data_IF_604070682930
#
_entry.id   IF_604070682930
#
_cell.length_a   1.000
_cell.length_b   1.000
_cell.length_c   1.000
_cell.angle_alpha   90.00
_cell.angle_beta   90.00
_cell.angle_gamma   90.00
#
_symmetry.space_group_name_H-M   'P 1'
#
loop_
_entity.id
_entity.type
_entity.pdbx_description
1 polymer ?
#
# COMPACT_ATOMS: atom_id res chain seq x y z
N UNK A 1 -7.72 -12.02 -3.43
CA UNK A 1 -6.82 -10.67 -4.04
C UNK A 1 -6.65 -10.37 -2.86
N UNK A 2 -7.19 -10.61 -1.47
CA UNK A 2 -7.16 -10.08 -0.39
C UNK A 2 -5.87 -10.64 0.34
N UNK A 3 -5.45 -11.71 -0.09
CA UNK A 3 -4.25 -12.77 0.58
C UNK A 3 -3.04 -12.08 0.04
N UNK A 4 -2.73 -11.02 -1.45
CA UNK A 4 -1.36 -10.48 -1.71
C UNK A 4 -1.50 -9.25 -0.88
N UNK A 5 -2.37 -9.03 -0.23
CA UNK A 5 -2.22 -7.47 0.71
C UNK A 5 -1.83 -7.99 1.99
N UNK A 6 -2.47 -8.87 2.65
CA UNK A 6 -2.66 -9.83 3.90
C UNK A 6 -1.26 -9.63 4.35
N UNK A 7 -0.07 -10.01 3.38
CA UNK A 7 1.05 -10.13 3.76
C UNK A 7 2.06 -8.42 3.87
N UNK A 8 1.01 -7.55 4.17
CA UNK A 8 1.66 -6.03 4.07
C UNK A 8 1.38 -6.26 5.33
N UNK A 9 2.81 -5.37 5.89
CA UNK A 9 3.16 -4.91 7.50
C UNK A 9 3.78 -3.19 7.45
N UNK A 10 3.45 -2.58 8.82
CA UNK A 10 3.64 -1.35 8.83
C UNK A 10 4.88 -1.56 8.68
N UNK A 11 5.76 -0.69 8.04
CA UNK A 11 6.97 0.20 7.57
C UNK A 11 7.63 -0.41 6.37
N UNK A 12 6.70 -1.86 5.48
CA UNK A 12 6.89 -1.87 4.16
C UNK A 12 6.85 -0.88 3.06
N UNK A 13 7.57 -0.90 1.80
CA UNK A 13 7.16 -0.20 0.70
C UNK A 13 6.44 -0.41 -0.78
N UNK A 14 5.59 0.16 -0.75
CA UNK A 14 4.48 0.04 -1.58
C UNK A 14 4.33 1.32 -2.98
N UNK A 15 3.52 0.53 -4.11
CA UNK A 15 3.32 1.69 -4.70
C UNK A 15 1.84 0.88 -5.11
N UNK A 16 0.73 2.03 -5.72
CA UNK A 16 -0.36 1.86 -6.25
C UNK A 16 -0.50 1.53 -7.49
N UNK A 17 -1.05 0.87 -8.30
CA UNK A 17 -0.57 0.49 -9.20
C UNK A 17 -1.29 1.32 -10.78
N UNK A 18 -2.76 1.71 -10.46
CA UNK A 18 -3.33 3.15 -11.02
C UNK A 18 -3.02 4.25 -10.56
N UNK A 19 -2.25 4.63 -9.54
CA UNK A 19 -1.38 6.16 -9.28
C UNK A 19 -0.33 6.50 -9.04
N UNK A 20 0.58 6.23 -10.68
CA UNK A 20 2.24 6.23 -10.25
C UNK A 20 2.74 7.65 -10.29
N UNK A 21 1.82 8.75 -9.98
CA UNK A 21 2.30 10.10 -9.55
C UNK A 21 1.87 9.97 -8.07
N UNK A 22 1.44 9.69 -7.36
CA UNK A 22 1.53 9.50 -6.18
C UNK A 22 2.59 8.84 -5.39
N UNK A 23 3.67 8.31 -6.52
CA UNK A 23 5.26 7.89 -5.86
C UNK A 23 5.13 6.65 -5.16
N UNK A 24 5.94 6.19 -4.46
CA UNK A 24 6.48 4.79 -3.31
C UNK A 24 5.98 5.61 -2.13
N UNK A 25 4.98 4.74 -1.28
CA UNK A 25 4.71 4.82 -0.09
C UNK A 25 5.05 3.89 0.64
N UNK A 26 5.29 4.19 2.22
CA UNK A 26 5.07 3.17 3.43
C UNK A 26 3.97 3.03 4.17
N UNK A 27 3.61 1.43 4.04
CA UNK A 27 2.45 1.07 4.83
C UNK A 27 2.58 1.59 6.40
N UNK A 28 1.45 1.94 6.86
CA UNK A 28 1.09 2.34 8.49
C UNK A 28 0.46 1.78 8.51
N UNK A 29 -0.59 1.02 8.38
CA UNK A 29 -1.58 -0.36 9.08
C UNK A 29 -2.60 -0.74 7.85
N UNK A 30 -2.63 -2.33 8.19
CA UNK A 30 -3.29 -3.00 7.18
C UNK A 30 -4.32 -3.88 8.30
N UNK A 31 -5.58 -3.43 8.74
CA UNK A 31 -6.37 -3.98 8.78
C UNK A 31 -7.94 -4.08 8.39
N UNK A 32 -8.81 -5.22 8.54
CA UNK A 32 -9.96 -5.36 8.17
C UNK A 32 -10.16 -4.82 6.60
N UNK A 33 -9.27 -5.51 6.04
CA UNK A 33 -8.89 -5.45 4.52
C UNK A 33 -8.91 -3.50 3.81
N UNK A 34 -8.43 -2.44 4.86
CA UNK A 34 -7.93 -1.48 4.73
C UNK A 34 -6.77 -1.15 5.20
N UNK A 35 -5.96 -0.66 3.93
CA UNK A 35 -4.30 -0.65 4.42
C UNK A 35 -3.96 1.04 4.32
N UNK A 36 -3.69 1.38 5.06
CA UNK A 36 -3.21 3.00 5.26
C UNK A 36 -1.77 2.83 4.83
N UNK A 37 -1.54 3.93 3.61
CA UNK A 37 -0.02 4.06 3.31
C UNK A 37 0.16 5.42 3.28
N UNK A 38 1.40 6.02 3.89
CA UNK A 38 1.64 7.50 3.32
C UNK A 38 2.40 7.25 2.02
N UNK A 39 2.50 8.05 1.01
CA UNK A 39 2.59 8.32 -0.23
C UNK A 39 3.38 9.29 -0.40
N UNK A 40 4.63 9.18 -1.03
CA UNK A 40 5.53 10.45 -1.00
C UNK A 40 5.04 11.81 -1.58
N UNK A 41 3.88 11.97 -2.42
CA UNK A 41 3.70 12.67 -3.45
C UNK A 41 1.93 13.45 -3.15
N UNK A 42 1.62 11.87 -2.62
CA UNK A 42 -0.18 12.33 -2.07
C UNK A 42 -0.96 12.42 -0.75
N UNK A 43 0.55 12.02 -0.28
CA UNK A 43 0.54 11.81 1.73
C UNK A 43 -0.17 10.27 1.95
N UNK A 44 -0.84 10.57 2.82
CA UNK A 44 -1.44 9.53 3.91
C UNK A 44 -3.00 9.50 2.75
N UNK A 45 -3.20 8.12 2.39
CA UNK A 45 -4.34 7.11 1.65
C UNK A 45 -5.12 5.98 2.36
N UNK A 46 -5.89 5.86 2.41
CA UNK A 46 -6.93 4.22 3.10
C UNK A 46 -7.05 3.47 1.82
N UNK A 47 -6.82 2.98 1.77
CA UNK A 47 -6.77 1.81 0.33
C UNK A 47 -7.44 0.86 0.80
N UNK A 48 -8.60 0.07 -0.50
CA UNK A 48 -9.72 -1.10 0.42
C UNK A 48 -8.73 -1.80 -0.79
N UNK A 49 -8.10 -2.76 -0.03
CA UNK A 49 -7.12 -3.80 -0.10
C UNK A 49 -8.02 -5.17 -0.66
N UNK A 50 -9.08 -4.97 -0.41
CA UNK A 50 -10.44 -6.19 -1.45
C UNK A 50 -10.41 -5.58 -3.00
N UNK A 51 -9.77 -4.30 -3.52
CA UNK A 51 -10.06 -4.00 -4.61
C UNK A 51 -8.93 -3.82 -5.88
N UNK A 52 -7.75 -3.07 -4.36
CA UNK A 52 -6.53 -3.17 -5.24
C UNK A 52 -5.16 -3.88 -4.59
N UNK A 53 -4.43 -4.28 -5.49
CA UNK A 53 -3.71 -5.20 -5.35
C UNK A 53 -2.35 -4.01 -5.03
N UNK A 54 -1.64 -3.82 -3.80
CA UNK A 54 -0.19 -2.62 -3.97
C UNK A 54 0.46 -3.50 -4.56
N UNK A 55 1.79 -2.90 -5.05
CA UNK A 55 3.02 -3.06 -5.68
C UNK A 55 4.27 -3.15 -4.53
N UNK A 56 4.61 -4.53 -3.80
CA UNK A 56 5.77 -4.32 -2.56
C UNK A 56 7.05 -4.24 -3.55
N UNK A 57 7.76 -3.30 -2.78
CA UNK A 57 8.72 -3.17 -3.51
C UNK A 57 9.83 -3.94 -2.15
N UNK A 58 10.46 -4.92 -2.75
CA UNK A 58 11.65 -4.96 -1.78
C UNK A 58 12.63 -4.35 -1.08
N UNK A 59 12.88 -4.11 0.34
CA UNK A 59 14.01 -3.19 0.79
C UNK A 59 15.24 -4.06 0.73
N UNK A 60 16.30 -3.75 -0.26
CA UNK A 60 17.61 -4.49 -0.24
C UNK A 60 18.14 -4.11 1.04
#
# INVERSE_FOLDING_TARGET
MEELNALLEPGMVVSHPDQPDWGQGQVQSNVGGKITVNFREMGKVVIDGRRVVLILHPQG
#
